data_IF_614280623432
#
_entry.id   IF_614280623432
#
_cell.length_a   1.000
_cell.length_b   1.000
_cell.length_c   1.000
_cell.angle_alpha   90.00
_cell.angle_beta   90.00
_cell.angle_gamma   90.00
#
_symmetry.space_group_name_H-M   'P 1'
#
loop_
_entity.id
_entity.type
_entity.pdbx_description
1 polymer ?
#
# COMPACT_ATOMS: atom_id res chain seq x y z
N UNK A 1 -24.26 -0.70 1.48
CA UNK A 1 -23.51 -0.67 2.26
C UNK A 1 -22.48 -1.79 2.63
N UNK A 2 -22.18 -2.76 1.85
CA UNK A 2 -20.99 -3.87 0.91
C UNK A 2 -19.86 -2.57 0.91
N UNK A 3 -19.83 -1.81 0.08
CA UNK A 3 -19.18 -1.01 -0.84
C UNK A 3 -18.54 -0.37 -0.28
N UNK A 4 -19.12 0.57 1.04
CA UNK A 4 -18.38 1.43 1.74
C UNK A 4 -17.53 0.83 2.78
N UNK A 5 -18.14 -0.45 2.91
CA UNK A 5 -17.46 -1.51 3.76
C UNK A 5 -15.77 -1.56 3.46
N UNK A 6 -15.55 -2.14 1.97
CA UNK A 6 -14.76 -2.54 1.52
C UNK A 6 -13.59 -1.25 1.02
N UNK A 7 -14.29 -0.35 0.93
CA UNK A 7 -13.79 0.86 0.94
C UNK A 7 -12.82 1.47 2.20
N UNK A 8 -13.82 1.78 3.27
CA UNK A 8 -13.52 1.88 4.86
C UNK A 8 -11.93 0.37 5.49
N UNK A 9 -12.20 -0.44 4.83
CA UNK A 9 -11.07 -1.66 4.80
C UNK A 9 -9.74 -1.26 4.41
N UNK A 10 -10.15 -0.95 2.90
CA UNK A 10 -8.63 -0.23 2.16
C UNK A 10 -8.40 0.82 2.38
N UNK A 11 -8.72 1.43 3.63
CA UNK A 11 -8.39 2.76 3.94
C UNK A 11 -7.66 2.27 5.26
N UNK A 12 -8.28 1.92 5.75
CA UNK A 12 -7.91 1.00 7.41
C UNK A 12 -6.23 0.41 6.97
N UNK A 13 -6.29 -0.97 6.34
CA UNK A 13 -5.41 -1.14 5.62
C UNK A 13 -4.29 -0.28 5.49
N UNK A 14 -4.49 0.63 4.67
CA UNK A 14 -3.61 2.09 4.18
C UNK A 14 -2.80 2.34 5.09
N UNK A 15 -3.69 3.01 6.40
CA UNK A 15 -2.96 3.81 7.28
C UNK A 15 -2.48 2.90 8.14
N UNK A 16 -2.67 1.84 8.69
CA UNK A 16 -2.05 0.49 9.20
C UNK A 16 -0.64 0.57 8.96
N UNK A 17 -0.73 0.39 7.54
CA UNK A 17 0.62 0.08 6.59
C UNK A 17 1.52 1.56 6.96
N UNK A 18 0.59 2.87 7.18
CA UNK A 18 1.63 3.87 6.80
C UNK A 18 2.06 4.24 8.57
N UNK A 19 1.16 3.56 9.56
CA UNK A 19 1.99 3.45 11.28
C UNK A 19 2.75 2.68 11.36
N UNK A 20 2.86 1.04 10.63
CA UNK A 20 4.15 0.79 10.59
C UNK A 20 4.91 0.99 10.48
N UNK A 21 5.23 1.89 9.12
CA UNK A 21 6.52 2.75 8.99
C UNK A 21 6.98 3.31 9.27
N UNK A 22 6.20 4.19 9.72
CA UNK A 22 6.28 5.62 11.18
C UNK A 22 6.99 4.70 12.03
N UNK A 23 6.46 3.66 12.77
CA UNK A 23 6.80 3.25 13.96
C UNK A 23 8.03 2.40 13.82
N UNK A 24 8.19 1.89 12.79
CA UNK A 24 9.52 1.39 12.67
C UNK A 24 10.82 2.69 12.38
N UNK A 25 10.32 3.87 11.76
CA UNK A 25 11.10 4.77 11.40
C UNK A 25 12.09 5.37 12.61
N UNK A 26 11.11 5.17 13.46
CA UNK A 26 10.69 6.24 15.00
C UNK A 26 11.69 5.22 15.97
N UNK A 27 11.50 3.30 15.65
CA UNK A 27 12.22 2.85 16.19
C UNK A 27 13.68 2.42 15.95
N UNK A 28 13.62 2.39 14.64
CA UNK A 28 15.17 2.67 13.80
C UNK A 28 16.04 3.80 14.20
N UNK A 29 15.28 5.04 14.15
CA UNK A 29 16.47 5.99 15.10
C UNK A 29 16.41 6.18 16.16
N UNK A 30 15.70 5.43 17.11
CA UNK A 30 16.43 4.99 18.67
C UNK A 30 17.07 3.99 18.92
N UNK A 31 16.96 2.97 18.44
CA UNK A 31 17.55 1.82 18.75
C UNK A 31 18.55 1.59 17.70
N UNK A 32 18.79 1.98 16.42
CA UNK A 32 19.82 1.63 15.75
C UNK A 32 20.30 3.24 14.78
N UNK A 33 21.33 3.97 15.81
CA UNK A 33 21.24 5.56 14.84
C UNK A 33 22.16 5.46 13.85
N UNK A 34 22.99 4.24 13.72
CA UNK A 34 23.65 4.16 12.01
C UNK A 34 22.86 2.88 11.11
N UNK A 35 21.28 2.90 11.33
CA UNK A 35 20.35 2.53 10.55
C UNK A 35 20.47 2.77 9.18
N UNK A 36 20.84 2.36 7.96
CA UNK A 36 20.94 2.89 6.85
C UNK A 36 21.67 4.14 6.30
N UNK A 37 22.80 4.41 7.71
CA UNK A 37 24.21 5.17 7.53
C UNK A 37 24.44 4.28 6.27
N UNK A 38 25.46 4.96 5.15
CA UNK A 38 26.55 3.87 4.30
C UNK A 38 27.22 3.80 4.33
N UNK A 39 28.29 2.45 4.03
CA UNK A 39 29.04 2.13 5.01
C UNK A 39 30.46 3.10 3.57
N UNK A 40 31.57 3.48 4.92
CA UNK A 40 33.14 4.03 4.45
C UNK A 40 33.59 4.98 3.04
N UNK A 41 32.74 4.04 1.84
CA UNK A 41 33.42 4.31 0.73
C UNK A 41 32.22 4.83 0.02
N UNK A 42 30.96 5.40 1.03
CA UNK A 42 30.05 6.06 0.32
C UNK A 42 30.04 7.40 -0.27
N UNK A 43 31.25 8.50 -0.58
CA UNK A 43 31.27 9.43 -0.38
C UNK A 43 30.99 10.38 -1.44
N UNK A 44 30.04 10.03 -2.33
CA UNK A 44 28.87 10.55 -3.23
C UNK A 44 28.11 10.27 -3.47
N UNK A 45 26.74 10.90 -2.83
CA UNK A 45 25.41 11.54 -3.10
C UNK A 45 24.04 11.06 -2.16
N UNK A 46 24.28 10.09 -1.16
CA UNK A 46 23.36 9.69 -0.42
C UNK A 46 22.42 10.69 0.66
N UNK A 47 21.90 11.22 0.14
CA UNK A 47 20.64 12.35 1.04
C UNK A 47 19.61 11.57 1.63
N UNK A 48 19.05 10.07 1.80
CA UNK A 48 18.27 10.05 2.34
C UNK A 48 18.86 8.63 3.18
N UNK A 49 19.05 8.91 4.55
CA UNK A 49 19.10 8.55 5.53
C UNK A 49 17.74 6.96 5.69
N UNK A 50 18.28 5.51 6.10
CA UNK A 50 16.72 5.03 5.89
C UNK A 50 15.86 5.13 6.90
N UNK A 51 16.00 5.69 7.89
CA UNK A 51 15.08 6.34 8.83
C UNK A 51 14.01 7.48 8.24
N UNK A 52 14.56 7.97 7.28
CA UNK A 52 13.84 9.19 6.70
C UNK A 52 13.18 9.09 5.37
N UNK A 53 13.65 7.87 4.67
CA UNK A 53 12.90 7.05 3.93
C UNK A 53 11.11 6.24 4.55
N UNK A 54 11.38 5.79 5.85
CA UNK A 54 10.53 4.94 6.66
C UNK A 54 9.68 6.20 7.01
N UNK A 55 9.97 7.85 7.38
CA UNK A 55 9.22 8.55 7.65
C UNK A 55 8.24 8.85 6.81
N UNK A 56 9.29 9.39 6.12
CA UNK A 56 8.64 9.85 4.19
C UNK A 56 7.53 9.14 3.53
N UNK A 57 8.08 7.64 3.46
CA UNK A 57 7.01 6.74 2.53
C UNK A 57 5.85 6.53 3.56
N UNK A 58 6.35 6.51 4.87
CA UNK A 58 5.10 6.19 6.02
C UNK A 58 3.72 7.12 6.07
N UNK A 59 4.41 8.64 5.83
CA UNK A 59 3.41 9.33 6.08
C UNK A 59 2.69 9.52 4.62
N UNK A 60 3.12 9.50 3.34
CA UNK A 60 2.73 9.25 1.84
C UNK A 60 1.40 7.96 2.13
N UNK A 61 1.86 6.87 2.43
CA UNK A 61 0.80 5.83 3.07
C UNK A 61 0.12 6.18 3.73
N UNK A 62 -0.04 6.97 4.94
CA UNK A 62 -1.23 7.46 5.40
C UNK A 62 -2.13 8.26 5.12
N UNK A 63 -1.53 9.09 4.05
CA UNK A 63 -2.42 10.03 3.74
C UNK A 63 -3.18 9.05 1.98
N UNK A 64 -2.10 8.12 1.72
CA UNK A 64 -2.92 7.28 0.35
C UNK A 64 -4.00 6.56 1.13
N UNK A 65 -4.05 6.20 2.30
CA UNK A 65 -5.18 5.33 2.77
C UNK A 65 -6.16 6.34 3.61
N UNK A 66 -5.90 7.67 3.61
CA UNK A 66 -7.18 8.34 3.87
C UNK A 66 -8.32 8.70 2.84
N UNK A 67 -6.89 9.06 1.64
CA UNK A 67 -7.78 8.90 0.32
C UNK A 67 -8.73 7.64 -0.36
N UNK A 68 -8.39 7.06 0.35
CA UNK A 68 -9.24 5.43 0.14
C UNK A 68 -10.69 5.44 0.53
N UNK A 69 -11.15 6.52 1.26
CA UNK A 69 -12.33 6.56 2.05
C UNK A 69 -13.09 7.64 0.88
N UNK A 70 -12.64 8.20 0.00
CA UNK A 70 -13.16 9.14 -0.71
C UNK A 70 -12.98 8.33 -2.26
N UNK A 71 -11.63 7.55 -2.46
CA UNK A 71 -11.44 7.39 -3.69
C UNK A 71 -10.42 5.83 -3.57
N UNK A 72 -10.91 5.04 -3.35
CA UNK A 72 -10.09 3.18 -2.61
C UNK A 72 -9.17 3.01 -3.65
N UNK A 73 -9.43 3.30 -4.94
CA UNK A 73 -8.61 2.78 -6.13
C UNK A 73 -7.09 3.89 -6.10
N UNK A 74 -7.51 4.89 -5.79
CA UNK A 74 -6.35 5.93 -6.39
C UNK A 74 -5.45 5.77 -5.02
N UNK A 75 -6.24 5.56 -3.52
CA UNK A 75 -5.83 5.61 -2.19
C UNK A 75 -4.74 4.80 -2.01
N UNK A 76 -5.55 2.99 -2.84
CA UNK A 76 -4.49 2.14 -2.77
C UNK A 76 -3.64 2.16 -3.43
N UNK A 77 -3.38 2.65 -4.62
CA UNK A 77 -2.12 2.93 -5.48
C UNK A 77 -1.32 3.62 -5.24
N UNK A 78 -1.42 4.61 -4.48
CA UNK A 78 -0.62 5.45 -3.61
C UNK A 78 0.02 4.70 -2.38
N UNK A 79 -0.49 3.95 -1.30
CA UNK A 79 0.12 3.19 -0.58
C UNK A 79 0.57 2.10 -1.53
N UNK A 80 0.06 1.37 -2.55
CA UNK A 80 1.22 0.13 -3.06
C UNK A 80 2.42 0.76 -3.97
N UNK A 81 2.34 2.30 -4.37
CA UNK A 81 3.41 2.72 -4.40
C UNK A 81 4.49 3.09 -3.91
N UNK A 82 3.98 3.67 -2.66
CA UNK A 82 5.05 3.66 -1.38
C UNK A 82 5.42 2.55 -0.97
N UNK A 83 5.35 1.76 -0.80
CA UNK A 83 5.76 0.23 -0.31
C UNK A 83 6.07 -0.23 -1.31
N UNK A 84 6.00 -0.30 -2.40
CA UNK A 84 7.08 -0.48 -3.63
C UNK A 84 8.55 -0.07 -3.48
N UNK A 85 8.32 1.18 -3.70
CA UNK A 85 9.40 2.34 -3.63
C UNK A 85 10.54 1.87 -2.19
N UNK A 86 9.63 1.25 -1.53
CA UNK A 86 10.16 1.27 -0.06
C UNK A 86 10.95 0.17 -0.26
N UNK A 87 10.49 -1.11 -0.84
CA UNK A 87 11.10 -2.28 -1.53
C UNK A 87 12.40 -1.84 -2.27
N UNK A 88 12.03 -1.23 -3.16
CA UNK A 88 13.10 -1.13 -3.93
C UNK A 88 14.34 -0.44 -3.79
N UNK A 89 14.18 0.31 -2.58
CA UNK A 89 15.50 1.60 -1.57
C UNK A 89 15.71 0.37 -0.77
N UNK A 90 15.30 -0.73 0.01
CA UNK A 90 15.65 -2.32 0.81
C UNK A 90 16.97 -2.55 0.11
N UNK A 91 16.51 -2.67 -1.41
CA UNK A 91 17.46 -3.75 -2.15
C UNK A 91 18.11 -3.36 -3.03
N UNK A 92 18.43 -1.95 -3.18
CA UNK A 92 19.28 -1.32 -3.99
C UNK A 92 20.30 -0.55 -3.40
N UNK A 93 20.52 -0.95 -2.21
CA UNK A 93 22.15 0.00 -1.26
C UNK A 93 22.92 -0.92 -0.88
N UNK A 94 22.50 -2.41 -1.59
CA UNK A 94 23.96 -3.21 -1.20
C UNK A 94 23.82 -4.01 -0.12
N UNK A 95 24.86 -5.61 -0.22
CA UNK A 95 24.49 -6.86 0.05
C UNK A 95 24.79 -6.83 1.67
N UNK A 96 24.94 -5.44 2.56
CA UNK A 96 25.62 -5.99 4.20
C UNK A 96 24.17 -5.75 5.12
N UNK A 97 23.09 -5.36 4.70
CA UNK A 97 21.97 -4.95 5.79
C UNK A 97 20.44 -5.22 5.27
N UNK A 98 20.26 -6.20 5.03
CA UNK A 98 18.87 -6.56 4.17
C UNK A 98 18.38 -7.49 5.44
N UNK A 99 18.41 -7.70 6.16
CA UNK A 99 17.55 -8.65 7.53
C UNK A 99 16.69 -7.65 7.93
N UNK A 100 17.19 -7.01 8.70
CA UNK A 100 16.88 -5.93 9.99
C UNK A 100 15.66 -4.85 8.95
N UNK A 101 16.03 -4.40 7.70
CA UNK A 101 15.63 -3.33 7.10
C UNK A 101 14.48 -4.57 6.26
N UNK A 102 14.28 -5.27 6.00
CA UNK A 102 13.02 -6.29 5.35
C UNK A 102 11.92 -6.35 6.94
N UNK A 103 12.82 -6.74 8.25
CA UNK A 103 11.71 -6.92 9.23
C UNK A 103 10.80 -5.32 9.66
N UNK A 104 10.97 -4.35 8.98
CA UNK A 104 10.15 -3.01 9.27
C UNK A 104 9.72 -3.08 8.29
N UNK A 105 9.90 -3.36 6.63
CA UNK A 105 8.77 -3.10 5.79
C UNK A 105 7.90 -4.30 5.68
N UNK A 106 8.22 -5.45 6.58
CA UNK A 106 7.00 -6.86 5.64
C UNK A 106 5.51 -6.37 6.62
N UNK A 107 5.38 -5.74 7.32
CA UNK A 107 4.42 -5.20 7.89
C UNK A 107 3.62 -4.29 7.37
N UNK A 108 4.24 -2.94 6.88
CA UNK A 108 3.68 -2.57 6.07
C UNK A 108 3.35 -2.58 4.57
N UNK A 109 4.41 -3.65 4.26
CA UNK A 109 3.94 -4.83 2.76
C UNK A 109 2.84 -5.46 2.78
N UNK A 110 2.61 -6.12 3.49
CA UNK A 110 1.47 -7.22 4.19
C UNK A 110 0.03 -6.02 3.82
N UNK A 111 0.02 -4.83 5.08
CA UNK A 111 -1.38 -3.57 4.59
C UNK A 111 -1.21 -3.58 3.96
N UNK A 112 -0.13 -3.23 2.72
CA UNK A 112 -0.04 -2.94 0.97
C UNK A 112 -1.08 -3.03 0.76
N UNK A 113 -0.79 -4.82 0.39
CA UNK A 113 -1.41 -5.34 -0.64
C UNK A 113 -3.04 -5.88 -0.07
N UNK A 114 -3.30 -5.74 1.44
CA UNK A 114 -4.54 -5.82 1.87
C UNK A 114 -5.18 -4.54 1.27
N UNK A 115 -4.66 -3.42 1.25
CA UNK A 115 -5.47 -2.31 1.18
C UNK A 115 -5.52 -2.53 -1.25
N UNK A 116 -4.97 -3.19 -1.65
CA UNK A 116 -4.73 -3.07 -2.78
C UNK A 116 -6.16 -3.80 -2.93
N UNK A 117 -6.06 -5.04 -2.32
CA UNK A 117 -7.26 -6.35 -2.71
C UNK A 117 -8.54 -5.52 -2.08
N UNK A 118 -8.42 -4.67 -1.27
CA UNK A 118 -10.06 -3.98 -0.84
C UNK A 118 -10.19 -3.25 -1.29
N UNK A 119 -9.33 -2.26 -2.15
CA UNK A 119 -9.70 -1.37 -3.56
C UNK A 119 -9.88 -2.07 -4.85
N UNK A 120 -9.38 -3.23 -4.88
CA UNK A 120 -10.17 -3.98 -6.18
C UNK A 120 -11.10 -4.01 -5.65
N UNK A 121 -11.66 -4.91 -4.86
CA UNK A 121 -12.92 -5.76 -4.49
C UNK A 121 -14.00 -4.16 -4.69
N UNK A 122 -13.83 -3.28 -4.30
CA UNK A 122 -14.96 -1.88 -3.98
C UNK A 122 -14.71 -1.31 -5.65
N UNK A 123 -13.39 -1.18 -6.21
CA UNK A 123 -13.60 -0.84 -7.74
C UNK A 123 -14.77 -1.98 -8.38
N UNK A 124 -14.56 -3.60 -9.09
CA UNK A 124 -15.02 -4.16 -9.36
C UNK A 124 -16.61 -4.10 -9.20
N UNK A 125 -16.87 -3.71 -8.04
CA UNK A 125 -18.51 -3.41 -7.86
C UNK A 125 -19.11 -2.29 -8.41
N UNK A 126 -18.44 -1.36 -8.66
CA UNK A 126 -18.55 -0.47 -9.19
C UNK A 126 -19.16 -0.33 -10.71
N UNK A 127 -18.45 -1.17 -11.31
CA UNK A 127 -18.04 -1.35 -12.57
C UNK A 127 -19.58 -2.10 -13.22
N UNK A 128 -20.56 -1.95 -14.01
CA UNK A 128 -21.57 -2.58 -14.66
C UNK A 128 -21.13 -4.27 -15.33
N UNK A 129 -21.87 -5.09 -14.52
CA UNK A 129 -21.22 -6.16 -14.72
C UNK A 129 -22.29 -6.52 -16.31
N UNK A 130 -21.74 -6.67 -16.91
CA UNK A 130 -22.15 -6.90 -18.28
C UNK A 130 -22.73 -7.90 -18.44
N UNK A 131 -22.39 -9.19 -17.85
CA UNK A 131 -22.80 -10.60 -17.60
C UNK A 131 -24.07 -10.39 -17.02
N UNK A 132 -24.56 -9.64 -16.23
CA UNK A 132 -25.56 -9.34 -15.57
C UNK A 132 -26.68 -8.77 -16.12
N UNK A 133 -26.74 -7.35 -17.19
CA UNK A 133 -27.67 -7.21 -18.51
C UNK A 133 -27.62 -8.76 -19.19
N UNK A 134 -26.57 -9.28 -19.45
CA UNK A 134 -26.84 -10.18 -20.24
C UNK A 134 -27.35 -11.88 -20.21
N UNK A 135 -28.14 -11.57 -18.78
CA UNK A 135 -28.41 -13.03 -18.28
C UNK A 135 -29.40 -12.41 -18.02
N UNK A 136 -29.98 -11.03 -17.63
CA UNK A 136 -31.55 -10.73 -17.63
C UNK A 136 -31.94 -10.39 -18.58
N UNK A 137 -31.58 -10.18 -19.65
CA UNK A 137 -31.82 -10.13 -21.34
C UNK A 137 -32.24 -10.99 -21.81
N UNK A 138 -31.26 -12.37 -21.50
CA UNK A 138 -31.55 -13.80 -22.07
C UNK A 138 -32.98 -14.17 -21.14
N UNK A 139 -33.30 -14.38 -20.23
CA UNK A 139 -34.06 -14.22 -19.46
C UNK A 139 -35.87 -13.34 -19.94
N UNK A 140 -35.30 -12.43 -20.13
CA UNK A 140 -36.30 -11.62 -20.33
C UNK A 140 -37.16 -12.05 -21.63
N UNK A 141 -36.34 -12.28 -22.66
CA UNK A 141 -36.55 -12.90 -23.80
C UNK A 141 -37.08 -14.17 -24.06
N UNK A 142 -37.04 -14.86 -22.91
CA UNK A 142 -37.68 -16.41 -22.57
C UNK A 142 -39.21 -16.36 -22.59
N UNK A 143 -39.40 -15.15 -21.71
CA UNK A 143 -40.96 -14.83 -21.51
C UNK A 143 -41.49 -14.09 -22.47
N UNK A 144 -41.08 -13.63 -23.38
CA UNK A 144 -42.26 -13.04 -24.09
C UNK A 144 -42.34 -13.73 -25.76
N UNK A 145 -41.79 -14.89 -25.40
CA UNK A 145 -42.21 -15.77 -27.01
C UNK A 145 -43.46 -17.08 -26.56
N UNK A 146 -44.48 -16.35 -25.39
CA UNK A 146 -45.70 -17.23 -24.95
C UNK A 146 -46.95 -16.39 -25.26
#
# INVERSE_FOLDING_TARGET
MKDRRMAGLAAVAGIVAGLLTLGGGLYAHHAQPSFGAPGFFALHGDWLSGVHVLLGLGTIMVAGGLLSFKWPSVGAVVVCSAAMVGLIHTYGRGQYHWLPYLYYWGGPWVFAWLAGIFAGYAAYRNVPQIDEELSDAREGSANETW
#
